data_IF_224148363465
#
_entry.id   IF_224148363465
#
_cell.length_a   1.000
_cell.length_b   1.000
_cell.length_c   1.000
_cell.angle_alpha   90.00
_cell.angle_beta   90.00
_cell.angle_gamma   90.00
#
_symmetry.space_group_name_H-M   'P 1'
#
loop_
_entity.id
_entity.type
_entity.pdbx_description
1 polymer ?
#
# COMPACT_ATOMS: atom_id res chain seq x y z
N UNK A 1 -22.70 9.88 6.88
CA UNK A 1 -22.40 10.81 5.78
C UNK A 1 -20.81 10.68 5.59
N UNK A 2 -20.92 9.92 4.01
CA UNK A 2 -19.72 9.50 3.27
C UNK A 2 -19.98 9.74 1.63
N UNK A 3 -20.74 10.70 1.38
CA UNK A 3 -21.31 11.02 -0.44
C UNK A 3 -20.68 12.12 -1.02
N UNK A 4 -19.73 13.01 -0.26
CA UNK A 4 -19.11 13.46 -1.00
C UNK A 4 -17.88 14.11 -1.22
N UNK A 5 -16.64 13.21 -0.60
CA UNK A 5 -15.11 12.52 -0.42
C UNK A 5 -14.66 12.85 -1.90
N UNK A 6 -15.28 12.25 -3.12
CA UNK A 6 -14.87 12.22 -4.39
C UNK A 6 -15.00 13.28 -4.87
N UNK A 7 -15.73 14.59 -4.68
CA UNK A 7 -15.43 15.52 -5.39
C UNK A 7 -14.55 16.99 -5.41
N UNK A 8 -13.72 16.30 -4.22
CA UNK A 8 -12.39 17.21 -3.89
C UNK A 8 -11.27 16.74 -4.27
N UNK A 9 -10.31 17.26 -5.21
CA UNK A 9 -8.95 16.58 -5.08
C UNK A 9 -7.75 17.56 -4.92
N UNK A 10 -6.67 17.07 -4.25
CA UNK A 10 -5.32 17.63 -3.97
C UNK A 10 -4.29 18.02 -5.27
N UNK A 11 -4.24 18.41 -6.04
CA UNK A 11 -3.86 18.61 -7.56
C UNK A 11 -2.30 19.48 -6.33
N UNK A 12 -0.93 18.73 -6.90
CA UNK A 12 0.77 18.57 -6.33
C UNK A 12 1.10 19.11 -7.06
N UNK A 13 2.05 20.61 -7.51
CA UNK A 13 2.62 20.99 -9.07
C UNK A 13 3.86 21.35 -8.46
N UNK A 14 5.33 20.22 -8.48
CA UNK A 14 6.99 20.89 -7.92
C UNK A 14 7.51 20.90 -8.85
N UNK A 15 8.71 21.45 -8.71
CA UNK A 15 10.35 21.89 -9.04
C UNK A 15 11.06 21.62 -8.25
N UNK A 16 11.96 20.37 -8.12
CA UNK A 16 13.31 20.61 -7.12
C UNK A 16 14.10 20.67 -7.71
N UNK A 17 15.65 21.55 -7.32
CA UNK A 17 16.79 21.87 -7.78
C UNK A 17 17.44 20.60 -8.39
N UNK A 18 17.83 20.51 -9.67
CA UNK A 18 18.86 19.25 -10.20
C UNK A 18 19.52 18.54 -8.99
N UNK A 19 20.37 18.89 -8.48
CA UNK A 19 21.42 18.72 -7.03
C UNK A 19 20.74 18.91 -5.85
N UNK A 20 21.06 18.92 -4.80
CA UNK A 20 21.51 17.10 -4.79
C UNK A 20 20.11 16.36 -5.27
N UNK A 21 19.89 15.09 -5.47
CA UNK A 21 19.27 14.25 -5.91
C UNK A 21 18.02 13.67 -5.05
N UNK A 22 18.84 13.82 -3.92
CA UNK A 22 18.19 13.08 -1.88
C UNK A 22 17.17 13.95 -2.07
N UNK A 23 16.68 15.01 -2.01
CA UNK A 23 15.41 15.81 -2.19
C UNK A 23 14.33 15.31 -3.14
N UNK A 24 14.65 15.58 -4.48
CA UNK A 24 13.50 14.65 -5.30
C UNK A 24 13.41 13.33 -4.57
N UNK A 25 13.80 12.43 -3.88
CA UNK A 25 13.68 11.39 -4.23
C UNK A 25 12.89 11.35 -2.99
N UNK A 26 13.19 11.77 -2.00
CA UNK A 26 12.15 11.84 -0.38
C UNK A 26 11.04 12.47 -0.62
N UNK A 27 11.18 13.24 -1.88
CA UNK A 27 9.39 14.56 -2.33
C UNK A 27 8.55 13.21 -2.91
N UNK A 28 9.23 12.02 -3.42
CA UNK A 28 8.80 11.42 -4.25
C UNK A 28 7.86 9.88 -3.58
N UNK A 29 9.29 9.75 -2.26
CA UNK A 29 8.57 8.70 -1.96
C UNK A 29 7.63 9.44 -1.03
N UNK A 30 7.93 10.39 -0.27
CA UNK A 30 6.41 10.92 0.74
C UNK A 30 5.10 10.46 -0.18
N UNK A 31 5.08 11.67 -1.34
CA UNK A 31 3.96 11.37 -1.86
C UNK A 31 3.56 9.89 -2.45
N UNK A 32 3.94 8.85 -2.80
CA UNK A 32 4.08 7.73 -2.82
C UNK A 32 3.25 7.16 -1.77
N UNK A 33 4.05 7.12 -0.34
CA UNK A 33 3.69 7.27 0.55
C UNK A 33 1.93 7.28 0.96
N UNK A 34 1.96 8.20 0.68
CA UNK A 34 0.16 9.26 0.73
C UNK A 34 -0.75 8.70 0.04
N UNK A 35 -0.39 7.61 -1.23
CA UNK A 35 -0.98 7.31 -2.42
C UNK A 35 -0.97 8.11 -3.25
N UNK A 36 -0.62 8.93 -3.48
CA UNK A 36 -0.49 9.99 -4.30
C UNK A 36 -0.32 9.37 -5.88
N UNK A 37 -1.10 10.23 -7.02
CA UNK A 37 -1.01 8.97 -8.29
C UNK A 37 -0.45 10.30 -9.15
N UNK A 38 0.95 10.00 -9.83
CA UNK A 38 1.09 10.71 -11.01
C UNK A 38 0.46 11.16 -11.72
N UNK A 39 0.20 11.99 -12.91
CA UNK A 39 -0.43 12.27 -13.52
C UNK A 39 0.62 12.97 -14.42
N UNK A 40 1.35 13.23 -14.40
CA UNK A 40 2.73 13.62 -15.40
C UNK A 40 3.91 14.08 -14.28
N UNK A 41 5.37 14.55 -14.68
CA UNK A 41 5.93 14.68 -14.23
C UNK A 41 6.20 15.48 -13.27
N UNK A 42 6.63 15.20 -11.73
CA UNK A 42 6.26 16.70 -10.88
C UNK A 42 4.64 16.86 -10.48
N UNK A 43 3.95 16.05 -11.34
CA UNK A 43 2.20 16.36 -11.01
C UNK A 43 1.67 15.57 -10.35
N UNK A 44 1.37 15.85 -8.88
CA UNK A 44 0.89 14.64 -8.33
C UNK A 44 -0.64 14.94 -7.61
N UNK A 45 -1.52 13.69 -8.10
CA UNK A 45 -3.13 14.08 -7.81
C UNK A 45 -3.35 13.12 -6.71
N UNK A 46 -4.06 13.60 -5.61
CA UNK A 46 -4.70 12.22 -4.64
C UNK A 46 -5.92 12.96 -4.19
N UNK A 47 -7.02 12.17 -3.50
CA UNK A 47 -8.30 12.83 -2.91
C UNK A 47 -8.04 13.61 -2.20
N UNK A 48 -8.63 14.76 -1.72
CA UNK A 48 -8.81 15.97 -0.43
C UNK A 48 -9.35 15.17 0.51
N UNK A 49 -8.60 15.16 1.88
CA UNK A 49 -8.98 14.79 2.88
C UNK A 49 -8.01 15.74 4.06
N UNK A 50 -8.58 16.13 5.33
CA UNK A 50 -7.47 17.39 6.03
C UNK A 50 -5.86 16.93 6.16
N UNK A 51 -5.72 15.54 6.78
CA UNK A 51 -4.53 15.19 7.01
C UNK A 51 -3.63 15.28 5.81
N UNK A 52 -3.74 14.51 4.62
CA UNK A 52 -3.09 15.10 3.27
C UNK A 52 -3.08 16.80 2.95
N UNK A 53 -3.70 17.54 3.11
CA UNK A 53 -3.78 19.34 2.74
C UNK A 53 -2.45 19.44 3.94
N UNK A 54 -2.85 18.80 5.08
CA UNK A 54 -1.61 19.69 5.90
C UNK A 54 -0.01 18.93 5.80
N UNK A 55 -0.45 17.71 5.13
CA UNK A 55 1.15 16.98 4.92
C UNK A 55 1.56 17.36 3.67
N UNK A 56 0.84 17.74 2.74
CA UNK A 56 1.12 18.56 1.01
C UNK A 56 1.62 19.98 1.22
N UNK A 57 1.53 20.57 2.27
CA UNK A 57 1.67 21.83 3.11
C UNK A 57 3.04 22.07 3.40
N UNK A 58 3.22 20.93 3.97
CA UNK A 58 4.81 20.97 4.78
C UNK A 58 5.98 20.14 3.60
N UNK A 59 5.53 19.41 3.05
CA UNK A 59 6.06 18.66 1.61
C UNK A 59 6.70 20.09 0.90
N UNK A 60 5.88 21.31 0.72
CA UNK A 60 5.43 22.51 -0.18
C UNK A 60 6.41 23.32 0.64
N UNK A 61 6.44 23.38 1.59
CA UNK A 61 7.27 24.22 2.38
C UNK A 61 8.79 23.90 2.42
N UNK A 62 8.90 22.45 2.69
CA UNK A 62 10.17 21.91 2.81
C UNK A 62 10.96 21.81 1.10
N UNK A 63 10.42 21.68 0.16
CA UNK A 63 10.39 22.44 -1.13
C UNK A 63 10.79 24.01 -1.91
N UNK A 64 10.18 24.74 -1.06
CA UNK A 64 10.74 26.15 -0.61
C UNK A 64 12.02 26.35 -0.37
N UNK A 65 12.05 25.63 1.01
CA UNK A 65 13.18 26.09 1.89
C UNK A 65 14.65 25.44 1.41
N UNK A 66 14.33 25.09 0.07
CA UNK A 66 15.90 24.04 -0.78
C UNK A 66 15.84 24.78 -1.54
N UNK A 67 15.31 25.97 -2.53
CA UNK A 67 15.38 26.39 -3.47
C UNK A 67 14.43 25.75 -4.62
N UNK A 68 13.69 24.99 -4.37
CA UNK A 68 12.60 24.58 -5.08
C UNK A 68 11.12 25.51 -5.23
N UNK A 69 9.96 25.01 -6.29
CA UNK A 69 9.45 25.49 -6.78
C UNK A 69 7.96 24.82 -6.13
N UNK A 70 7.33 25.23 -5.98
CA UNK A 70 5.90 24.12 -5.21
C UNK A 70 4.66 25.13 -5.14
N UNK A 71 3.46 24.09 -5.64
CA UNK A 71 2.22 25.30 -5.64
C UNK A 71 1.23 23.88 -5.58
N UNK A 72 -0.06 24.22 -4.35
CA UNK A 72 -0.46 22.80 -4.29
C UNK A 72 -2.46 23.67 -3.81
N UNK A 73 -2.68 22.45 -4.95
CA UNK A 73 -4.04 23.15 -5.23
C UNK A 73 -5.24 22.41 -4.68
N UNK A 74 -6.38 23.17 -4.32
CA UNK A 74 -7.81 22.41 -4.13
C UNK A 74 -8.60 22.30 -5.26
N UNK A 75 -8.78 21.13 -6.15
CA UNK A 75 -9.26 21.00 -7.58
C UNK A 75 -11.00 20.40 -7.01
N UNK A 76 -12.36 20.98 -7.37
CA UNK A 76 -13.29 21.14 -7.31
C UNK A 76 -13.85 20.87 -8.92
N UNK A 77 -15.17 20.46 -8.79
CA UNK A 77 -15.90 20.27 -10.15
C UNK A 77 -15.56 19.77 -10.89
N UNK A 78 -14.51 18.91 -10.77
CA UNK A 78 -13.73 17.89 -12.25
C UNK A 78 -14.60 17.02 -12.55
N UNK A 79 -14.61 17.22 -14.16
CA UNK A 79 -15.95 16.18 -14.96
C UNK A 79 -15.85 14.77 -14.46
N UNK A 80 -17.18 14.22 -14.81
CA UNK A 80 -17.16 12.86 -14.49
C UNK A 80 -16.27 11.88 -15.47
N UNK A 81 -15.86 12.34 -16.08
CA UNK A 81 -15.31 11.71 -17.11
C UNK A 81 -13.51 11.78 -16.67
N UNK A 82 -13.53 12.93 -16.21
CA UNK A 82 -11.72 12.75 -15.70
C UNK A 82 -11.67 11.75 -14.77
N UNK A 83 -12.85 12.59 -13.27
CA UNK A 83 -12.80 11.58 -12.37
C UNK A 83 -12.83 10.72 -11.95
N UNK A 84 -13.69 9.69 -13.52
CA UNK A 84 -13.69 8.21 -13.80
C UNK A 84 -12.21 7.79 -13.93
N UNK A 85 -11.47 8.20 -14.69
CA UNK A 85 -10.26 8.27 -15.17
C UNK A 85 -9.00 8.07 -14.03
N UNK A 86 -9.00 8.96 -13.25
CA UNK A 86 -8.74 8.90 -12.06
C UNK A 86 -8.82 7.75 -11.68
N UNK A 87 -9.80 7.72 -11.45
CA UNK A 87 -9.88 6.51 -10.47
C UNK A 87 -9.74 5.17 -11.03
N UNK A 88 -9.89 5.01 -12.18
CA UNK A 88 -9.45 3.98 -12.68
C UNK A 88 -7.73 3.34 -12.92
N UNK A 89 -6.79 4.81 -12.67
CA UNK A 89 -5.62 4.86 -12.81
C UNK A 89 -5.66 4.21 -10.93
N UNK A 90 -6.69 5.23 -10.18
CA UNK A 90 -5.89 4.38 -8.59
C UNK A 90 -6.01 2.97 -8.29
N UNK A 91 -6.91 2.46 -9.41
CA UNK A 91 -7.27 1.44 -9.08
C UNK A 91 -6.39 0.34 -9.37
N UNK A 92 -5.71 0.90 -10.60
CA UNK A 92 -5.14 -0.27 -11.73
C UNK A 92 -3.50 -0.17 -10.82
N UNK A 93 -3.13 0.68 -10.50
CA UNK A 93 -1.92 0.63 -9.20
C UNK A 93 -2.22 0.06 -7.91
N UNK A 94 -3.10 0.30 -7.62
CA UNK A 94 -3.45 -0.85 -6.16
C UNK A 94 -3.91 -2.55 -6.39
N UNK A 95 -4.46 -2.44 -8.00
CA UNK A 95 -4.43 -3.88 -8.16
C UNK A 95 -3.14 -4.54 -8.53
N UNK A 96 -2.12 -3.90 -8.83
CA UNK A 96 -0.68 -4.34 -9.46
C UNK A 96 -0.03 -4.67 -8.08
N UNK A 97 -0.03 -3.62 -7.09
CA UNK A 97 -0.21 -4.26 -5.79
C UNK A 97 -0.39 -4.97 -5.31
N UNK A 98 -1.48 -5.02 -5.13
CA UNK A 98 -2.53 -6.48 -4.89
C UNK A 98 -1.81 -7.55 -5.16
N UNK A 99 -1.99 -7.76 -6.48
CA UNK A 99 -1.20 -8.89 -7.73
C UNK A 99 -0.01 -9.57 -6.24
N UNK A 100 0.79 -8.34 -7.13
CA UNK A 100 1.95 -8.96 -6.21
C UNK A 100 2.33 -9.21 -4.72
N UNK A 101 1.18 -8.99 -3.91
CA UNK A 101 1.15 -9.22 -2.25
C UNK A 101 0.02 -10.65 -2.61
N UNK A 102 -1.04 -11.04 -3.03
CA UNK A 102 -1.36 -12.35 -3.87
C UNK A 102 -0.46 -12.79 -4.46
N UNK A 103 1.00 -12.96 -5.09
CA UNK A 103 1.47 -13.65 -5.76
C UNK A 103 2.36 -13.99 -4.18
N UNK A 104 3.06 -13.34 -3.92
CA UNK A 104 3.49 -13.49 -2.06
C UNK A 104 2.96 -14.46 -1.46
N UNK A 105 1.80 -14.00 -1.06
CA UNK A 105 1.21 -15.17 -0.44
C UNK A 105 0.72 -16.98 -0.80
N UNK A 106 0.87 -16.83 -2.15
CA UNK A 106 0.71 -17.96 -2.83
C UNK A 106 1.94 -18.85 -2.75
N UNK A 107 2.99 -18.00 -2.81
CA UNK A 107 4.54 -18.37 -2.84
C UNK A 107 4.84 -18.80 -0.96
N UNK A 108 3.87 -17.70 -0.07
CA UNK A 108 3.86 -18.54 1.25
C UNK A 108 3.15 -19.89 1.87
N UNK A 109 2.09 -20.01 1.37
CA UNK A 109 1.22 -21.48 1.27
C UNK A 109 1.70 -22.17 0.61
N UNK A 110 3.24 -22.18 -0.30
CA UNK A 110 3.40 -23.56 -1.11
C UNK A 110 4.67 -23.75 -0.44
N UNK A 111 5.03 -23.08 0.59
CA UNK A 111 6.15 -23.48 1.86
C UNK A 111 5.65 -24.42 2.72
N UNK A 112 4.61 -23.09 3.29
CA UNK A 112 3.42 -24.10 4.08
C UNK A 112 3.12 -25.36 4.01
N UNK A 113 3.30 -25.52 2.76
CA UNK A 113 2.61 -26.96 2.58
C UNK A 113 4.00 -28.15 2.09
N UNK A 114 4.87 -27.37 1.57
CA UNK A 114 5.96 -28.34 1.34
C UNK A 114 7.09 -28.63 2.90
N UNK A 115 6.70 -27.53 3.98
CA UNK A 115 7.14 -28.26 5.09
C UNK A 115 6.51 -29.18 5.68
N UNK A 116 5.13 -29.22 5.22
CA UNK A 116 4.28 -29.94 5.98
C UNK A 116 3.96 -31.26 5.39
N UNK A 117 4.45 -31.41 4.20
CA UNK A 117 4.71 -32.43 3.46
C UNK A 117 6.14 -33.36 3.43
N UNK A 118 7.04 -32.41 4.01
CA UNK A 118 8.26 -32.67 4.76
C UNK A 118 8.42 -33.52 6.29
N UNK A 119 6.97 -33.56 7.25
CA UNK A 119 6.88 -33.18 8.34
C UNK A 119 7.61 -32.27 9.12
N UNK A 120 8.30 -31.45 8.59
CA UNK A 120 9.27 -30.56 8.92
C UNK A 120 8.74 -29.37 10.46
N UNK A 121 7.73 -30.09 11.15
CA UNK A 121 7.19 -29.08 12.41
C UNK A 121 7.96 -29.10 13.58
N UNK A 122 8.77 -27.69 13.64
CA UNK A 122 9.30 -27.45 14.39
C UNK A 122 8.84 -25.87 15.03
N UNK A 123 9.40 -25.85 15.76
CA UNK A 123 9.32 -23.84 16.71
C UNK A 123 10.14 -23.37 15.71
N UNK A 124 11.42 -23.32 15.71
CA UNK A 124 12.19 -22.51 14.29
C UNK A 124 11.29 -22.25 13.51
N UNK A 125 10.90 -23.26 12.08
CA UNK A 125 10.06 -22.86 11.39
C UNK A 125 8.85 -22.60 11.69
N UNK A 126 8.12 -22.55 12.51
CA UNK A 126 7.44 -22.13 13.12
C UNK A 126 7.29 -20.22 13.20
N UNK A 127 8.70 -20.36 14.06
CA UNK A 127 8.84 -18.78 14.33
C UNK A 127 9.05 -18.10 13.17
N UNK A 128 9.79 -18.47 11.78
CA UNK A 128 10.29 -18.18 10.15
C UNK A 128 8.85 -17.58 9.57
N UNK A 129 8.04 -18.50 9.92
CA UNK A 129 6.66 -18.55 9.18
C UNK A 129 5.48 -17.65 9.58
N UNK A 130 6.03 -17.02 10.99
CA UNK A 130 5.14 -16.48 11.32
C UNK A 130 5.55 -14.86 11.21
N UNK A 131 6.98 -14.62 11.54
CA UNK A 131 7.39 -13.48 10.77
C UNK A 131 7.06 -13.29 9.73
N UNK A 132 7.10 -13.77 8.56
CA UNK A 132 6.91 -14.05 7.38
C UNK A 132 5.36 -13.41 6.93
N UNK A 133 4.70 -14.42 7.47
CA UNK A 133 3.40 -13.43 7.53
C UNK A 133 3.22 -12.55 8.32
N UNK A 134 3.51 -12.06 8.75
CA UNK A 134 3.85 -10.48 10.04
C UNK A 134 3.77 -9.85 8.69
N UNK A 135 5.11 -9.79 8.05
CA UNK A 135 5.38 -8.55 6.93
C UNK A 135 4.41 -8.99 5.74
N UNK A 136 3.68 -9.63 5.41
CA UNK A 136 2.99 -10.09 4.03
C UNK A 136 1.66 -8.99 4.94
N UNK A 137 1.05 -9.47 6.05
CA UNK A 137 -0.28 -8.32 6.75
C UNK A 137 0.23 -6.92 6.92
N UNK A 138 1.79 -7.08 7.39
CA UNK A 138 2.02 -5.68 7.67
C UNK A 138 2.43 -4.20 5.79
N UNK A 139 2.27 -5.37 4.51
CA UNK A 139 2.67 -4.90 3.35
C UNK A 139 0.79 -4.56 3.03
N UNK A 140 0.17 -5.63 3.19
CA UNK A 140 -1.18 -5.47 2.93
C UNK A 140 -1.63 -4.28 3.38
N UNK A 141 -1.60 -3.97 4.69
CA UNK A 141 -2.24 -2.62 5.60
C UNK A 141 -1.55 -1.58 4.79
N UNK A 142 -0.29 -1.85 4.14
CA UNK A 142 0.34 -0.13 3.69
C UNK A 142 -0.59 -0.08 2.08
N UNK A 143 -0.68 -0.94 1.83
CA UNK A 143 -1.50 -0.83 0.14
C UNK A 143 -3.00 -0.38 0.60
N UNK A 144 -3.56 -1.06 1.33
CA UNK A 144 -5.09 -0.56 1.86
C UNK A 144 -5.04 0.70 2.52
N UNK A 145 -4.29 1.21 3.14
CA UNK A 145 -4.14 2.70 3.70
C UNK A 145 -4.13 3.79 2.49
N UNK A 146 -3.25 3.25 1.05
CA UNK A 146 -3.14 3.90 -0.11
C UNK A 146 -4.73 3.55 -1.14
N UNK A 147 -5.61 2.95 -0.78
CA UNK A 147 -6.73 2.50 -1.57
C UNK A 147 -7.75 2.77 -1.17
N UNK A 148 -7.71 4.51 -2.03
CA UNK A 148 -9.15 5.47 -1.72
C UNK A 148 -10.10 5.36 -2.44
N UNK A 149 -10.12 4.21 -3.29
CA UNK A 149 -11.52 3.74 -4.01
C UNK A 149 -12.04 2.55 -3.85
N UNK A 150 -11.52 1.59 -3.36
CA UNK A 150 -11.41 -0.09 -2.78
C UNK A 150 -11.60 -0.64 -4.47
N UNK A 151 -10.46 -0.62 -4.63
CA UNK A 151 -9.40 -1.71 -6.15
C UNK A 151 -10.29 -2.86 -6.04
N UNK A 152 -10.56 -3.56 -7.18
CA UNK A 152 -11.17 -4.81 -7.67
C UNK A 152 -10.44 -6.04 -6.58
N UNK A 153 -9.27 -5.99 -6.50
CA UNK A 153 -8.45 -7.07 -6.15
C UNK A 153 -8.09 -7.22 -4.57
N UNK A 154 -9.27 -6.13 -3.97
CA UNK A 154 -8.62 -5.99 -2.43
C UNK A 154 -8.91 -7.05 -1.56
N UNK A 155 -10.18 -7.56 -2.08
CA UNK A 155 -10.82 -8.22 -1.27
C UNK A 155 -9.82 -9.82 -1.72
N UNK A 156 -9.64 -10.07 -2.79
CA UNK A 156 -8.59 -10.99 -3.04
C UNK A 156 -7.79 -11.23 -2.52
N UNK A 157 -6.71 -10.10 -2.20
CA UNK A 157 -5.69 -10.24 -0.97
C UNK A 157 -6.17 -10.10 0.25
N UNK A 158 -7.16 -9.53 0.53
CA UNK A 158 -7.67 -9.87 2.19
C UNK A 158 -7.79 -11.27 2.56
N UNK A 159 -8.74 -12.29 1.81
CA UNK A 159 -9.11 -13.67 1.65
C UNK A 159 -7.68 -14.69 1.31
N UNK A 160 -7.16 -14.01 0.65
CA UNK A 160 -5.37 -14.80 0.64
C UNK A 160 -4.44 -14.68 2.15
N UNK A 161 -4.55 -13.39 2.49
CA UNK A 161 -4.22 -13.33 4.11
C UNK A 161 -4.45 -14.21 4.77
N UNK A 162 -6.01 -14.52 5.10
CA UNK A 162 -7.00 -15.11 5.71
C UNK A 162 -6.58 -16.81 5.36
N UNK A 163 -6.52 -17.07 4.68
CA UNK A 163 -5.59 -18.46 4.53
C UNK A 163 -4.43 -18.49 4.51
N UNK A 164 -3.33 -17.90 4.65
CA UNK A 164 -2.26 -17.80 4.79
C UNK A 164 -2.01 -18.23 6.68
N UNK A 165 -2.86 -17.14 7.01
CA UNK A 165 -3.22 -17.42 9.04
C UNK A 165 -3.91 -18.40 8.91
N UNK A 166 -4.54 -19.22 8.31
CA UNK A 166 -5.07 -20.82 8.63
C UNK A 166 -4.21 -21.48 8.69
N UNK A 167 -3.70 -21.74 7.47
CA UNK A 167 -2.59 -22.53 7.26
C UNK A 167 -1.33 -22.29 8.06
N UNK A 168 -1.10 -21.42 8.54
CA UNK A 168 -0.09 -21.67 9.69
C UNK A 168 -0.20 -21.69 11.32
N UNK A 169 -1.97 -21.21 11.29
CA UNK A 169 -2.75 -21.85 12.54
C UNK A 169 -2.62 -23.89 12.34
N UNK A 170 -2.91 -24.26 11.42
CA UNK A 170 -3.13 -25.62 11.26
C UNK A 170 -1.69 -26.33 11.11
N UNK A 171 -0.44 -25.46 10.78
CA UNK A 171 1.33 -26.06 10.81
C UNK A 171 0.83 -26.21 12.31
N UNK A 172 0.92 -24.86 13.49
CA UNK A 172 1.20 -24.62 14.67
C UNK A 172 0.75 -25.34 15.36
N UNK A 173 -1.04 -25.81 15.15
CA UNK A 173 -1.55 -27.53 15.51
C UNK A 173 -0.78 -28.70 15.83
N UNK A 174 -0.22 -28.51 14.58
CA UNK A 174 0.66 -29.62 14.56
C UNK A 174 1.69 -30.12 15.13
N UNK A 175 2.56 -28.98 15.17
CA UNK A 175 3.79 -29.40 16.23
C UNK A 175 3.06 -29.32 18.03
N UNK A 176 2.41 -28.61 17.96
CA UNK A 176 1.76 -28.90 19.52
C UNK A 176 1.43 -30.29 19.63
N UNK A 177 0.29 -30.80 18.78
CA UNK A 177 0.17 -32.24 18.89
C UNK A 177 1.13 -33.09 19.35
N UNK A 178 2.33 -32.91 18.26
CA UNK A 178 3.70 -33.61 18.42
C UNK A 178 4.53 -33.42 20.14
N UNK A 179 4.58 -32.41 20.38
CA UNK A 179 5.39 -32.37 21.45
C UNK A 179 4.65 -32.73 22.66
N UNK A 180 3.20 -33.16 22.46
CA UNK A 180 1.95 -33.36 23.69
C UNK A 180 1.91 -32.04 24.48
N UNK A 181 1.81 -31.03 24.05
CA UNK A 181 1.75 -29.72 24.51
C UNK A 181 -0.33 -29.50 24.20
N UNK A 182 -0.87 -30.20 23.38
CA UNK A 182 -2.20 -29.73 22.80
C UNK A 182 -3.32 -29.45 23.78
#
# INVERSE_FOLDING_TARGET
>A
MKEDQTKEWLLFVYKVPKEPSTQRVKVWRKLKDMGAFYIQQSVAIMPYFEEAGKEILQIALDIRNNGGESYAFTVHNISDKDSNMLIANFNKQRDEEYQELIDKCEDFLKEIQKETERENFTFAELEENDEELDKLKRWHEKINKRDFFNAPKRDSALRIIEECENALKEFSNKIYQREGMA
#
